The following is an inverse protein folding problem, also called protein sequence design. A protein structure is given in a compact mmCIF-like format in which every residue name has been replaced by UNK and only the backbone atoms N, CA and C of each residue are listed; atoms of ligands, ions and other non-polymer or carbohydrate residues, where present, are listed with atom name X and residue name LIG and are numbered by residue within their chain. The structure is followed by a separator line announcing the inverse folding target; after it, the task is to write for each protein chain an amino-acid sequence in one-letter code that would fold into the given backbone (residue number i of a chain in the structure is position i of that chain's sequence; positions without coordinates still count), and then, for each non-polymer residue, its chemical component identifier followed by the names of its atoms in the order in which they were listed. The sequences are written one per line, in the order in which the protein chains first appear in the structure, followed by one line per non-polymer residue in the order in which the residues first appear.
data_IF_608536417254
#
_entry.id   IF_608536417254
#
_cell.length_a   1.000
_cell.length_b   1.000
_cell.length_c   1.000
_cell.angle_alpha   90.00
_cell.angle_beta   90.00
_cell.angle_gamma   90.00
#
_symmetry.space_group_name_H-M   'P 1'
#
loop_
_entity.id
_entity.type
_entity.pdbx_description
1 polymer ?
#
# COMPACT_ATOMS: atom_id res chain seq x y z
N UNK A 1 -37.45 -19.02 -9.65
CA UNK A 1 -37.06 -17.42 -9.87
C UNK A 1 -37.32 -17.92 -11.13
N UNK A 2 -38.43 -16.82 -11.36
CA UNK A 2 -38.40 -16.24 -12.50
C UNK A 2 -37.51 -15.13 -13.93
N UNK A 3 -37.29 -15.75 -14.83
CA UNK A 3 -35.98 -15.19 -15.71
C UNK A 3 -36.63 -14.04 -16.17
N UNK A 4 -36.10 -13.01 -16.10
CA UNK A 4 -36.45 -11.62 -16.81
C UNK A 4 -35.82 -11.87 -18.31
N UNK A 5 -36.95 -12.02 -19.30
CA UNK A 5 -36.59 -12.40 -20.88
C UNK A 5 -36.39 -11.14 -21.36
N UNK A 6 -36.03 -11.26 -22.41
CA UNK A 6 -35.54 -10.24 -23.95
C UNK A 6 -37.41 -9.87 -24.24
N UNK A 7 -37.72 -8.27 -24.24
CA UNK A 7 -36.78 -7.25 -24.44
C UNK A 7 -37.64 -6.77 -23.00
N UNK A 8 -36.14 -6.62 -22.06
CA UNK A 8 -36.16 -6.64 -20.59
C UNK A 8 -36.39 -4.94 -20.58
N UNK A 9 -37.84 -5.18 -20.22
CA UNK A 9 -38.96 -3.88 -19.64
C UNK A 9 -38.55 -3.63 -17.94
N UNK A 10 -38.67 -2.06 -18.17
CA UNK A 10 -37.82 -1.72 -16.62
C UNK A 10 -38.78 -2.27 -15.24
N UNK A 11 -40.39 -2.28 -15.90
CA UNK A 11 -41.07 -2.59 -14.64
C UNK A 11 -40.71 -3.88 -14.38
N UNK A 12 -40.86 -5.24 -15.41
CA UNK A 12 -40.28 -6.28 -14.76
C UNK A 12 -39.09 -6.61 -13.65
N UNK A 13 -38.05 -5.26 -14.07
CA UNK A 13 -36.62 -5.28 -13.28
C UNK A 13 -36.76 -4.79 -11.98
N UNK A 14 -37.44 -4.12 -11.52
CA UNK A 14 -38.47 -3.27 -10.45
C UNK A 14 -37.99 -4.73 -9.44
N UNK A 15 -38.94 -5.43 -9.78
CA UNK A 15 -39.31 -6.61 -8.45
C UNK A 15 -37.62 -7.24 -8.46
N UNK A 16 -36.68 -7.27 -8.78
CA UNK A 16 -35.37 -7.81 -8.92
C UNK A 16 -33.83 -7.12 -8.46
N UNK A 17 -34.11 -5.38 -9.08
CA UNK A 17 -33.40 -5.12 -8.93
C UNK A 17 -33.21 -3.34 -8.06
N UNK A 18 -32.76 -3.18 -7.34
CA UNK A 18 -32.88 -1.74 -6.17
C UNK A 18 -33.56 -0.67 -7.37
N UNK A 19 -34.79 0.05 -7.26
CA UNK A 19 -35.18 0.99 -7.37
C UNK A 19 -34.17 2.42 -8.78
N UNK A 20 -33.11 2.34 -7.28
CA UNK A 20 -32.14 3.32 -7.94
C UNK A 20 -31.46 2.69 -9.26
N UNK A 21 -30.88 1.21 -9.01
CA UNK A 21 -30.47 0.93 -10.00
C UNK A 21 -31.44 0.27 -11.06
N UNK A 22 -32.64 0.31 -11.60
CA UNK A 22 -33.26 -0.10 -12.39
C UNK A 22 -33.28 0.25 -13.79
N UNK A 23 -33.01 1.17 -14.22
CA UNK A 23 -32.44 2.34 -15.13
C UNK A 23 -31.52 2.15 -15.90
N UNK A 24 -30.17 1.71 -14.96
CA UNK A 24 -29.08 1.70 -15.39
C UNK A 24 -28.85 -0.18 -15.55
N UNK A 25 -29.46 -0.47 -15.08
CA UNK A 25 -29.42 -2.04 -15.55
C UNK A 25 -30.00 -2.39 -16.69
N UNK A 26 -31.28 -2.08 -16.94
CA UNK A 26 -32.16 -1.95 -17.92
C UNK A 26 -31.69 -1.40 -18.99
N UNK A 27 -30.84 -0.53 -19.85
CA UNK A 27 -29.95 -0.05 -20.28
C UNK A 27 -28.53 -1.03 -20.67
N UNK A 28 -28.07 -1.36 -19.85
CA UNK A 28 -27.43 -2.42 -19.72
C UNK A 28 -27.59 -3.61 -20.52
N UNK A 29 -29.16 -4.25 -20.00
CA UNK A 29 -29.31 -5.40 -21.00
C UNK A 29 -29.67 -4.91 -22.06
N UNK A 30 -30.34 -4.12 -22.15
CA UNK A 30 -30.68 -3.51 -23.83
C UNK A 30 -29.61 -3.33 -25.01
N UNK A 31 -28.35 -3.00 -23.92
CA UNK A 31 -27.01 -3.02 -25.30
C UNK A 31 -26.54 -4.15 -25.13
N UNK A 32 -26.43 -5.38 -23.98
CA UNK A 32 -25.96 -6.44 -24.45
C UNK A 32 -26.83 -7.00 -25.38
N UNK A 33 -28.39 -7.38 -25.41
CA UNK A 33 -28.88 -7.94 -26.17
C UNK A 33 -29.27 -7.40 -27.84
N UNK A 34 -28.63 -5.79 -27.90
CA UNK A 34 -28.44 -5.17 -29.50
C UNK A 34 -27.27 -5.80 -29.69
N UNK A 35 -26.21 -6.48 -28.95
CA UNK A 35 -25.07 -7.08 -29.59
C UNK A 35 -24.97 -8.60 -29.40
N UNK A 36 -26.67 -9.30 -29.52
CA UNK A 36 -26.40 -10.94 -29.94
C UNK A 36 -26.56 -11.65 -27.95
N UNK A 37 -26.18 -10.68 -27.15
CA UNK A 37 -26.22 -11.23 -25.60
C UNK A 37 -27.47 -11.54 -25.43
N UNK A 38 -28.33 -12.24 -25.08
CA UNK A 38 -29.69 -12.17 -24.41
C UNK A 38 -29.96 -13.48 -23.40
N UNK A 39 -31.03 -13.39 -22.73
CA UNK A 39 -31.50 -14.60 -21.42
C UNK A 39 -30.05 -15.24 -21.30
N UNK A 40 -30.47 -16.63 -21.47
CA UNK A 40 -29.45 -17.51 -21.32
C UNK A 40 -27.67 -16.88 -21.01
N UNK A 41 -27.69 -16.27 -22.36
CA UNK A 41 -26.28 -15.37 -22.66
C UNK A 41 -25.97 -14.12 -21.55
N UNK A 42 -26.78 -13.65 -21.19
CA UNK A 42 -26.78 -12.38 -20.18
C UNK A 42 -26.28 -13.60 -18.72
N UNK A 43 -26.99 -14.50 -18.25
CA UNK A 43 -26.56 -15.22 -17.01
C UNK A 43 -25.18 -15.92 -17.44
N UNK A 44 -24.71 -16.64 -18.21
CA UNK A 44 -23.45 -17.27 -18.48
C UNK A 44 -22.41 -15.76 -17.98
N UNK A 45 -22.80 -14.52 -18.76
CA UNK A 45 -21.75 -13.45 -18.55
C UNK A 45 -21.62 -13.30 -16.94
N UNK A 46 -23.30 -13.36 -16.44
CA UNK A 46 -22.80 -12.52 -15.05
C UNK A 46 -22.21 -13.86 -13.85
N UNK A 47 -21.98 -14.75 -14.29
CA UNK A 47 -21.99 -15.98 -13.56
C UNK A 47 -20.57 -15.83 -13.97
N UNK A 48 -20.02 -15.44 -15.27
CA UNK A 48 -18.21 -15.58 -15.63
C UNK A 48 -17.67 -14.21 -14.44
N UNK A 49 -18.60 -13.04 -14.69
CA UNK A 49 -17.99 -11.87 -13.88
C UNK A 49 -18.05 -12.36 -12.44
N UNK A 50 -19.16 -12.95 -11.84
CA UNK A 50 -19.37 -13.03 -10.48
C UNK A 50 -18.15 -14.02 -9.64
N UNK A 51 -17.42 -15.27 -11.23
CA UNK A 51 -16.45 -16.16 -10.62
C UNK A 51 -15.34 -15.37 -11.34
N UNK A 52 -15.24 -14.61 -11.99
CA UNK A 52 -13.59 -13.86 -11.77
C UNK A 52 -13.79 -12.67 -10.82
N UNK A 53 -14.91 -11.93 -10.35
CA UNK A 53 -14.97 -11.16 -9.08
C UNK A 53 -14.42 -11.55 -7.85
N UNK A 54 -15.05 -12.99 -7.71
CA UNK A 54 -14.64 -14.23 -6.15
C UNK A 54 -13.25 -14.21 -6.22
N UNK A 55 -12.72 -14.51 -7.50
CA UNK A 55 -11.27 -14.29 -7.54
C UNK A 55 -10.30 -13.30 -7.09
N UNK A 56 -10.54 -12.39 -7.64
CA UNK A 56 -10.28 -11.09 -7.02
C UNK A 56 -9.97 -10.97 -5.40
N UNK A 57 -9.08 -10.55 -4.60
CA UNK A 57 -8.96 -11.18 -3.33
C UNK A 57 -8.69 -9.82 -2.63
N UNK A 58 -10.29 -9.78 -1.81
CA UNK A 58 -10.57 -8.31 -1.45
C UNK A 58 -9.35 -7.61 -0.64
N UNK A 59 -9.68 -6.44 -0.17
CA UNK A 59 -9.12 -5.76 0.38
C UNK A 59 -9.33 -5.81 2.25
N UNK A 60 -8.17 -6.37 2.79
CA UNK A 60 -8.26 -6.97 4.38
C UNK A 60 -8.13 -5.73 5.23
N UNK A 61 -9.00 -5.02 6.54
CA UNK A 61 -8.30 -4.11 7.43
C UNK A 61 -7.43 -4.91 7.69
N UNK A 62 -6.52 -3.91 8.38
CA UNK A 62 -5.40 -4.43 9.00
C UNK A 62 -5.24 -3.08 10.04
N UNK A 63 -5.13 -3.84 11.50
CA UNK A 63 -5.28 -2.57 12.34
C UNK A 63 -4.27 -3.50 13.62
N UNK A 64 -4.09 -1.54 14.21
CA UNK A 64 -3.04 -2.23 15.80
C UNK A 64 -3.97 -1.31 16.67
N UNK A 65 -4.38 -2.11 17.94
CA UNK A 65 -4.71 -1.48 19.06
C UNK A 65 -5.49 -2.42 19.73
N UNK A 66 -6.91 -1.81 20.72
CA UNK A 66 -7.58 -2.96 21.11
C UNK A 66 -8.37 -3.68 20.09
N UNK A 67 -8.59 -5.15 20.94
CA UNK A 67 -9.37 -6.14 20.21
C UNK A 67 -10.99 -5.57 19.97
N UNK A 68 -11.65 -5.62 19.08
CA UNK A 68 -12.95 -5.02 19.02
C UNK A 68 -13.75 -6.62 18.86
N UNK A 69 -15.15 -6.83 19.42
CA UNK A 69 -15.54 -8.57 19.50
C UNK A 69 -16.55 -8.72 18.33
N UNK A 70 -16.73 -9.65 17.49
CA UNK A 70 -16.47 -9.54 16.56
C UNK A 70 -16.53 -9.14 15.27
N UNK A 71 -15.04 -8.07 15.30
CA UNK A 71 -15.07 -7.58 14.09
C UNK A 71 -13.06 -8.06 13.97
N UNK A 72 -12.97 -8.81 12.69
CA UNK A 72 -11.66 -9.52 12.24
C UNK A 72 -10.87 -8.49 11.02
N UNK A 73 -9.79 -8.51 12.04
CA UNK A 73 -8.70 -7.52 11.46
C UNK A 73 -7.65 -8.27 11.78
N UNK A 74 -6.50 -8.10 10.28
CA UNK A 74 -5.25 -8.60 10.61
C UNK A 74 -4.27 -7.52 11.17
N UNK A 75 -3.40 -8.13 12.31
CA UNK A 75 -2.32 -7.41 12.92
C UNK A 75 -1.16 -6.83 11.96
N UNK A 76 -1.51 -5.31 12.84
CA UNK A 76 -0.08 -4.74 11.51
C UNK A 76 0.91 -5.28 11.63
N UNK A 77 1.84 -5.61 12.59
CA UNK A 77 3.15 -6.28 12.63
C UNK A 77 2.75 -7.63 11.94
N UNK A 78 1.84 -8.30 12.18
CA UNK A 78 1.76 -9.85 11.28
C UNK A 78 1.39 -9.59 9.86
N UNK A 79 0.88 -8.64 9.00
CA UNK A 79 1.39 -8.14 7.93
C UNK A 79 2.50 -7.64 7.35
N UNK A 80 3.28 -6.56 8.28
CA UNK A 80 4.45 -6.08 7.46
C UNK A 80 5.55 -7.63 7.71
N UNK A 81 5.56 -8.05 9.00
CA UNK A 81 6.54 -9.49 8.52
C UNK A 81 6.26 -10.51 7.89
N UNK A 82 4.92 -10.47 7.23
CA UNK A 82 4.16 -11.66 6.02
C UNK A 82 4.69 -11.14 4.69
N UNK A 83 4.32 -9.92 4.46
CA UNK A 83 4.84 -9.31 3.30
C UNK A 83 6.12 -9.15 3.17
N UNK A 84 6.95 -8.91 4.03
CA UNK A 84 8.41 -8.49 3.60
C UNK A 84 9.15 -10.42 3.74
N UNK A 85 8.68 -11.20 4.73
CA UNK A 85 9.02 -12.14 4.65
C UNK A 85 8.96 -13.28 2.89
N UNK A 86 7.97 -12.52 2.78
CA UNK A 86 7.19 -13.26 1.06
C UNK A 86 8.20 -12.86 -0.19
N UNK A 87 8.58 -11.19 0.20
CA UNK A 87 9.01 -10.37 -1.14
C UNK A 87 9.86 -11.54 -1.76
N UNK A 88 10.10 -11.33 -3.08
CA UNK A 88 11.29 -12.21 -3.69
C UNK A 88 12.10 -11.51 -4.86
N UNK A 89 10.83 -10.36 -5.24
CA UNK A 89 12.10 -9.48 -6.24
C UNK A 89 12.44 -7.58 -6.16
N UNK A 90 11.06 -7.73 -5.06
CA UNK A 90 11.20 -5.70 -4.47
C UNK A 90 10.31 -5.77 -3.85
N UNK A 91 10.96 -4.46 -2.75
CA UNK A 91 10.33 -4.26 -1.66
C UNK A 91 10.45 -2.38 -1.76
N UNK A 92 8.82 -1.58 -2.06
CA UNK A 92 9.56 -0.21 -1.54
C UNK A 92 8.50 -0.18 -0.36
N UNK A 93 9.01 0.63 0.23
CA UNK A 93 8.53 1.30 1.94
C UNK A 93 8.34 2.77 2.10
N UNK A 94 7.38 3.19 2.05
CA UNK A 94 7.41 4.35 3.00
C UNK A 94 7.20 4.45 4.49
N UNK A 95 7.88 5.66 5.17
CA UNK A 95 7.78 5.67 6.62
C UNK A 95 7.99 7.18 7.01
N UNK A 96 7.22 7.58 7.80
CA UNK A 96 7.72 8.83 8.42
C UNK A 96 8.39 8.86 9.73
N UNK A 97 8.25 7.89 10.45
CA UNK A 97 9.07 7.77 11.59
C UNK A 97 9.84 6.14 11.99
N UNK A 98 11.02 5.65 12.36
CA UNK A 98 11.73 4.95 12.55
C UNK A 98 12.64 4.15 13.47
N UNK A 99 12.09 5.01 14.86
CA UNK A 99 12.68 4.99 16.30
C UNK A 99 12.42 3.42 16.27
N UNK A 100 13.62 2.98 17.10
CA UNK A 100 13.95 1.51 17.19
C UNK A 100 13.88 0.68 16.47
N UNK A 101 14.61 1.12 15.40
CA UNK A 101 14.84 0.26 13.70
C UNK A 101 15.39 -0.84 14.19
N UNK A 102 16.56 -1.33 15.14
CA UNK A 102 16.96 -2.71 15.14
C UNK A 102 15.68 -3.75 15.17
N UNK A 103 14.87 -3.29 15.83
CA UNK A 103 13.36 -4.49 16.21
C UNK A 103 12.72 -4.63 15.12
N UNK A 104 12.33 -3.41 13.98
CA UNK A 104 11.53 -2.85 13.06
C UNK A 104 12.07 -3.34 11.93
N UNK A 105 13.51 -3.08 11.50
CA UNK A 105 14.06 -3.32 10.77
C UNK A 105 14.80 -5.00 10.23
N UNK A 106 14.46 -5.83 11.25
CA UNK A 106 14.93 -7.25 11.93
C UNK A 106 14.79 -7.74 10.50
N UNK A 107 13.45 -8.27 10.72
CA UNK A 107 13.19 -8.76 9.48
C UNK A 107 13.66 -8.29 8.54
N UNK A 108 13.20 -7.42 7.74
CA UNK A 108 13.52 -6.77 6.52
C UNK A 108 15.30 -6.82 6.38
N UNK A 109 15.85 -6.87 7.10
CA UNK A 109 17.36 -6.99 6.99
C UNK A 109 17.86 -8.61 6.85
N UNK A 110 16.70 -9.69 7.59
CA UNK A 110 17.01 -11.01 7.27
C UNK A 110 16.68 -11.54 5.86
N UNK A 111 15.59 -10.92 5.60
CA UNK A 111 14.85 -11.18 4.25
C UNK A 111 15.87 -10.98 2.98
N UNK A 112 16.63 -9.76 3.36
CA UNK A 112 17.38 -9.26 2.34
C UNK A 112 18.90 -10.23 2.00
N UNK A 113 19.17 -10.54 3.33
CA UNK A 113 20.22 -11.08 3.11
C UNK A 113 20.27 -12.72 2.75
N UNK A 114 18.81 -13.26 2.97
CA UNK A 114 18.83 -14.39 2.21
C UNK A 114 18.18 -14.79 0.82
N UNK A 115 17.58 -13.12 0.69
CA UNK A 115 17.21 -13.13 -1.12
C UNK A 115 18.41 -12.32 -1.57
N UNK A 116 19.52 -12.45 -1.94
CA UNK A 116 20.40 -11.44 -2.60
C UNK A 116 19.81 -10.66 -3.87
N UNK A 117 18.92 -11.49 -4.99
CA UNK A 117 18.27 -10.85 -5.96
C UNK A 117 17.32 -9.31 -5.19
N UNK A 118 16.89 -9.43 -4.05
CA UNK A 118 15.35 -8.60 -3.45
C UNK A 118 16.32 -7.21 -3.54
N UNK A 119 15.52 -6.34 -4.40
CA UNK A 119 15.59 -4.78 -4.78
C UNK A 119 14.97 -4.22 -3.32
N UNK A 120 15.45 -3.39 -2.69
CA UNK A 120 14.64 -2.86 -1.53
C UNK A 120 14.81 -1.18 -1.48
N UNK A 121 13.79 -0.61 -1.24
CA UNK A 121 13.84 0.98 -1.62
C UNK A 121 13.19 1.23 -0.34
N UNK A 122 13.91 2.04 0.57
CA UNK A 122 13.24 2.75 1.68
C UNK A 122 13.27 4.20 1.48
N UNK A 123 11.78 4.86 1.80
CA UNK A 123 11.72 6.35 1.53
C UNK A 123 11.51 6.96 3.43
N UNK A 124 12.46 7.66 3.38
CA UNK A 124 12.18 8.12 5.04
C UNK A 124 12.36 9.47 4.82
N UNK A 125 11.52 10.15 6.20
CA UNK A 125 11.57 11.59 6.54
C UNK A 125 12.72 11.65 7.10
N UNK A 126 13.33 12.75 6.61
CA UNK A 126 14.57 13.01 7.70
C UNK A 126 14.27 14.73 8.70
N UNK A 127 14.31 14.85 9.87
CA UNK A 127 13.87 15.84 10.52
C UNK A 127 14.95 16.74 10.24
N UNK A 128 14.92 18.25 9.86
CA UNK A 128 16.05 19.29 10.08
C UNK A 128 16.41 19.24 11.92
N UNK A 129 17.14 19.19 12.64
CA UNK A 129 18.06 19.17 13.70
C UNK A 129 18.13 20.74 14.22
N UNK A 130 17.41 21.42 15.00
CA UNK A 130 17.72 22.45 15.60
C UNK A 130 19.04 23.13 15.93
N UNK A 131 20.02 22.16 16.77
CA UNK A 131 21.11 22.09 16.75
C UNK A 131 22.46 21.79 15.72
N UNK A 132 21.35 21.62 14.27
CA UNK A 132 22.35 21.21 13.19
C UNK A 132 22.45 22.83 12.43
N UNK A 133 24.19 22.77 12.30
CA UNK A 133 24.74 23.91 11.48
C UNK A 133 23.67 24.17 10.26
N UNK A 134 22.84 23.26 9.85
CA UNK A 134 22.72 23.27 8.03
C UNK A 134 21.85 21.93 7.90
N UNK A 135 21.36 21.66 6.70
CA UNK A 135 20.38 20.80 6.22
C UNK A 135 21.60 19.49 6.00
N UNK A 136 22.53 19.54 5.45
CA UNK A 136 23.75 18.82 5.33
C UNK A 136 24.13 18.00 6.71
N UNK A 137 24.37 18.34 7.62
CA UNK A 137 24.69 17.87 8.83
C UNK A 137 23.45 17.08 9.73
N UNK A 138 21.89 17.73 8.75
CA UNK A 138 20.69 16.78 9.62
C UNK A 138 20.60 15.44 8.38
N UNK A 139 20.93 15.82 7.42
CA UNK A 139 21.18 14.23 6.52
C UNK A 139 22.39 13.75 6.99
N UNK A 140 23.65 13.82 7.25
CA UNK A 140 24.70 13.03 7.57
C UNK A 140 24.46 12.31 9.37
N UNK A 141 23.89 13.19 9.98
CA UNK A 141 23.40 13.00 11.44
C UNK A 141 22.30 11.50 10.72
N UNK A 142 21.09 12.01 10.25
CA UNK A 142 20.22 10.78 9.90
C UNK A 142 20.77 9.37 9.04
N UNK A 143 22.09 9.88 8.08
CA UNK A 143 22.63 8.59 7.80
C UNK A 143 23.24 7.45 9.06
N UNK A 144 24.08 8.12 9.49
CA UNK A 144 24.65 7.51 10.94
C UNK A 144 23.59 6.86 11.88
N UNK A 145 22.46 7.80 12.10
CA UNK A 145 21.66 6.98 13.00
C UNK A 145 21.02 6.00 12.02
N UNK A 146 20.66 5.85 11.00
CA UNK A 146 20.40 4.63 10.19
C UNK A 146 21.12 3.19 10.37
N UNK A 147 22.14 3.83 10.15
CA UNK A 147 23.75 2.79 9.74
C UNK A 147 24.06 2.08 10.59
N UNK A 148 24.15 2.89 12.12
CA UNK A 148 25.19 2.56 13.10
C UNK A 148 24.09 1.94 14.37
N UNK A 149 22.87 2.74 14.11
CA UNK A 149 22.18 2.59 15.54
C UNK A 149 20.73 1.63 15.46
N UNK A 150 20.41 2.01 13.79
CA UNK A 150 19.35 1.37 13.53
C UNK A 150 18.67 0.22 12.30
N UNK A 151 20.04 0.13 11.71
CA UNK A 151 20.07 -1.16 10.95
C UNK A 151 20.84 -2.62 11.36
N UNK A 152 19.86 -3.57 11.33
CA UNK A 152 20.71 -4.77 12.08
C UNK A 152 21.37 -5.58 11.31
N UNK A 153 21.24 -5.44 9.63
CA UNK A 153 21.72 -6.32 8.66
C UNK A 153 23.43 -6.03 7.90
N UNK A 154 23.37 -6.83 6.84
CA UNK A 154 24.96 -6.49 6.47
C UNK A 154 24.73 -6.05 4.97
N UNK A 155 23.53 -6.66 4.42
CA UNK A 155 23.29 -5.52 3.33
C UNK A 155 22.37 -4.38 3.11
N UNK A 156 22.52 -3.19 3.00
CA UNK A 156 21.98 -2.10 3.08
C UNK A 156 20.85 -1.91 2.08
N UNK A 157 19.80 -1.58 1.65
CA UNK A 157 18.74 -1.29 0.86
C UNK A 157 19.39 0.48 0.56
N UNK A 158 18.78 0.53 -0.94
CA UNK A 158 18.51 1.85 -1.20
C UNK A 158 17.62 3.12 -0.14
N UNK A 159 17.95 4.08 0.37
CA UNK A 159 17.41 4.72 1.17
C UNK A 159 17.39 6.32 0.31
N UNK A 160 15.75 6.68 0.34
CA UNK A 160 15.93 7.79 -0.17
C UNK A 160 14.76 8.61 0.73
N UNK A 161 15.69 10.51 0.79
CA UNK A 161 14.52 11.14 1.72
C UNK A 161 14.25 12.28 0.95
N UNK A 162 12.96 13.09 1.84
CA UNK A 162 12.49 14.58 0.87
C UNK A 162 13.11 15.53 1.48
N UNK A 163 14.06 16.52 0.59
CA UNK A 163 14.93 17.52 1.27
C UNK A 163 13.80 18.78 1.69
N UNK A 164 12.41 18.62 0.78
CA UNK A 164 12.02 19.78 1.60
C UNK A 164 11.50 19.70 3.20
N UNK A 165 11.83 18.61 3.60
CA UNK A 165 11.63 18.17 5.22
C UNK A 165 12.89 19.25 5.91
N UNK A 166 13.89 19.03 5.20
CA UNK A 166 15.19 20.06 5.72
C UNK A 166 15.02 21.37 5.64
N UNK A 167 14.12 22.20 5.22
CA UNK A 167 13.60 23.65 4.96
C UNK A 167 13.98 24.42 6.39
N UNK A 168 14.49 25.22 6.39
CA UNK A 168 14.48 25.99 7.98
C UNK A 168 13.31 26.52 8.44
N UNK A 169 12.53 26.85 7.36
CA UNK A 169 11.51 27.74 7.89
C UNK A 169 9.74 26.83 7.56
N UNK A 170 9.99 26.74 8.87
CA UNK A 170 8.63 25.77 9.68
C UNK A 170 7.60 26.03 8.45
N UNK A 171 6.90 27.09 8.40
CA UNK A 171 6.08 27.47 7.68
C UNK A 171 6.06 27.26 6.29
N UNK A 172 7.16 26.88 5.40
CA UNK A 172 7.17 26.47 3.92
C UNK A 172 7.41 24.75 4.26
N UNK A 173 8.03 24.10 5.52
CA UNK A 173 8.69 22.53 5.36
C UNK A 173 7.53 21.61 4.91
N UNK A 174 7.98 20.76 3.97
CA UNK A 174 7.13 19.69 3.62
C UNK A 174 7.61 18.52 4.42
N UNK A 175 6.87 17.55 4.66
CA UNK A 175 6.91 16.30 5.07
C UNK A 175 6.76 14.85 3.93
N UNK A 176 7.74 14.06 4.26
CA UNK A 176 7.23 12.29 4.23
C UNK A 176 6.26 11.84 5.27
N UNK A 177 5.17 12.13 4.61
CA UNK A 177 4.37 11.22 5.67
C UNK A 177 3.78 9.70 5.25
N UNK A 178 3.68 9.59 3.92
CA UNK A 178 3.25 8.10 3.62
C UNK A 178 3.54 7.13 4.29
N UNK A 179 2.92 6.42 4.60
CA UNK A 179 3.20 4.82 5.26
C UNK A 179 2.67 3.48 4.27
N UNK A 180 3.62 3.13 3.59
CA UNK A 180 3.42 2.23 2.95
C UNK A 180 4.33 0.83 2.50
N UNK A 181 3.72 0.24 2.61
CA UNK A 181 5.00 -1.17 1.66
C UNK A 181 3.84 -1.75 0.52
N UNK A 182 5.08 -1.36 -0.41
CA UNK A 182 4.52 -2.23 -1.82
C UNK A 182 5.40 -3.50 -1.76
N UNK A 183 4.48 -5.11 -1.84
CA UNK A 183 5.53 -5.94 -2.11
C UNK A 183 5.87 -6.57 -3.35
N UNK A 184 6.76 -6.25 -4.29
CA UNK A 184 6.71 -6.94 -6.08
C UNK A 184 6.10 -6.85 -6.77
N UNK A 185 5.00 -5.55 -6.71
CA UNK A 185 5.01 -4.86 -7.55
C UNK A 185 3.15 -5.70 -7.71
N UNK A 186 2.80 -6.04 -6.97
CA UNK A 186 1.37 -7.30 -6.47
C UNK A 186 0.22 -6.98 -5.59
N UNK A 187 1.34 -6.87 -4.13
CA UNK A 187 -0.06 -6.49 -3.26
C UNK A 187 0.94 -4.87 -2.69
N UNK A 188 -0.25 -4.07 -2.11
CA UNK A 188 0.15 -2.74 -1.32
C UNK A 188 -0.30 -2.63 -0.11
N UNK A 189 0.30 -2.81 1.29
CA UNK A 189 -0.29 -1.86 2.48
C UNK A 189 0.02 -0.65 2.36
N UNK A 190 -1.35 -0.05 3.00
CA UNK A 190 -1.62 1.28 3.58
C UNK A 190 -1.50 1.45 4.65
N UNK A 191 -1.17 2.50 5.66
CA UNK A 191 -1.35 2.69 6.97
C UNK A 191 -1.24 3.55 7.28
N UNK A 192 -1.80 4.30 8.83
CA UNK A 192 -0.89 4.95 9.21
C UNK A 192 0.18 4.78 10.02
N UNK A 193 0.11 3.48 10.48
CA UNK A 193 1.04 2.82 11.20
C UNK A 193 2.66 3.31 10.75
N UNK A 194 3.63 3.65 11.35
CA UNK A 194 5.63 3.93 11.32
C UNK A 194 5.84 2.89 11.53
N UNK A 195 7.11 2.66 10.43
CA UNK A 195 7.99 1.81 10.95
C UNK A 195 9.04 1.80 12.43
N UNK A 196 7.79 1.54 13.02
CA UNK A 196 8.45 1.54 14.46
C UNK A 196 7.40 0.40 15.46
N UNK A 197 8.17 0.16 16.72
CA UNK A 197 7.62 -1.07 17.65
C UNK A 197 5.91 -0.76 18.07
N UNK A 198 6.19 0.58 17.71
CA UNK A 198 4.74 1.12 19.33
C UNK A 198 3.67 1.39 17.97
N UNK A 199 4.19 1.34 16.70
CA UNK A 199 2.95 1.94 16.12
C UNK A 199 2.53 0.18 15.23
N UNK A 200 3.93 -0.39 15.10
CA UNK A 200 3.19 -2.02 15.10
C UNK A 200 2.49 -2.81 16.28
N UNK A 201 2.76 -2.54 17.46
CA UNK A 201 2.16 -3.51 18.55
C UNK A 201 1.63 -2.57 19.15
N UNK A 202 1.16 -1.53 19.86
CA UNK A 202 0.44 -0.45 20.85
C UNK A 202 -0.50 0.50 20.66
N UNK A 203 -0.35 1.11 19.53
CA UNK A 203 -0.83 2.59 19.30
C UNK A 203 -2.08 2.12 18.97
N UNK A 204 -2.94 2.55 18.04
CA UNK A 204 -4.12 2.29 18.11
C UNK A 204 -4.13 3.51 16.29
N UNK A 205 -3.90 2.01 15.26
CA UNK A 205 -3.33 2.38 13.83
C UNK A 205 -4.03 1.25 12.69
N UNK A 206 -4.31 2.36 11.61
CA UNK A 206 -5.71 1.54 10.64
C UNK A 206 -5.02 1.16 9.44
N UNK A 207 -5.26 0.30 8.56
CA UNK A 207 -4.86 0.08 7.29
C UNK A 207 -5.39 -0.75 6.81
N UNK A 208 -5.03 -0.49 5.34
CA UNK A 208 -5.46 -1.90 4.66
C UNK A 208 -4.38 -2.19 3.55
N UNK A 209 -4.71 -3.62 3.25
CA UNK A 209 -3.96 -4.43 2.34
C UNK A 209 -4.94 -5.01 1.20
N UNK A 210 -4.26 -4.46 -0.08
CA UNK A 210 -4.65 -4.61 -1.53
C UNK A 210 -3.90 -5.50 -2.21
N UNK A 211 -4.48 -6.70 -2.45
CA UNK A 211 -3.73 -7.31 -3.92
C UNK A 211 -4.45 -6.67 -5.02
N UNK A 212 -3.23 -5.50 -5.46
CA UNK A 212 -4.16 -4.98 -6.65
C UNK A 212 -3.03 -4.80 -7.42
N UNK A 213 -2.37 -5.37 -8.42
CA UNK A 213 -0.95 -5.56 -8.64
C UNK A 213 -1.11 -4.02 -9.81
N UNK A 214 -1.85 -3.82 -10.15
CA UNK A 214 -2.30 -2.80 -11.17
C UNK A 214 -1.95 -1.38 -10.16
N UNK A 215 -2.53 -1.20 -8.75
CA UNK A 215 -2.44 -0.11 -7.90
C UNK A 215 -1.06 -0.46 -7.72
N UNK A 216 -0.65 -1.27 -7.03
CA UNK A 216 0.41 -1.70 -6.72
C UNK A 216 2.02 -1.04 -7.84
N UNK A 217 1.76 -1.44 -8.75
CA UNK A 217 2.86 -0.56 -9.93
C UNK A 217 1.88 0.81 -10.44
N UNK A 218 1.48 1.83 -10.12
CA UNK A 218 1.13 2.94 -9.86
C UNK A 218 1.82 3.61 -8.86
N UNK A 219 1.88 2.85 -7.56
CA UNK A 219 2.46 3.16 -6.64
C UNK A 219 4.06 3.31 -6.72
N UNK A 220 4.24 2.14 -7.01
CA UNK A 220 5.89 1.82 -7.22
C UNK A 220 6.57 3.30 -8.17
N UNK A 221 5.33 3.44 -9.48
CA UNK A 221 5.88 4.73 -10.54
C UNK A 221 5.99 5.76 -9.88
N UNK A 222 4.98 6.28 -8.68
CA UNK A 222 4.40 7.35 -8.33
C UNK A 222 6.28 7.37 -7.84
N UNK A 223 6.74 6.65 -6.65
CA UNK A 223 8.24 6.71 -6.30
C UNK A 223 9.35 6.96 -7.16
N UNK A 224 9.02 6.38 -8.10
CA UNK A 224 9.84 6.15 -9.22
C UNK A 224 10.19 7.37 -10.03
N UNK A 225 9.51 8.37 -10.07
CA UNK A 225 9.19 9.68 -10.82
C UNK A 225 9.86 10.46 -9.50
N UNK A 226 9.89 10.49 -8.24
CA UNK A 226 9.94 11.22 -7.43
C UNK A 226 11.58 11.08 -7.05
N UNK A 227 12.06 9.96 -7.44
CA UNK A 227 13.35 9.86 -7.77
C UNK A 227 14.26 10.41 -8.73
N UNK A 228 13.59 10.22 -10.04
CA UNK A 228 13.89 10.12 -11.32
C UNK A 228 14.12 12.02 -11.65
N UNK A 229 13.31 12.71 -11.24
CA UNK A 229 12.76 13.95 -10.75
C UNK A 229 13.70 14.84 -10.20
N UNK A 230 14.26 13.94 -9.14
CA UNK A 230 15.32 15.01 -8.12
C UNK A 230 14.66 14.74 -7.10
N UNK A 231 13.20 15.13 -6.41
CA UNK A 231 12.08 15.39 -5.46
C UNK A 231 12.67 13.92 -4.39
N UNK A 232 13.09 13.11 -4.60
CA UNK A 232 13.33 12.52 -3.07
C UNK A 232 15.42 12.07 -3.96
N UNK A 233 15.74 12.37 -2.96
CA UNK A 233 17.33 12.01 -2.88
C UNK A 233 17.93 11.04 -2.40
N UNK A 234 18.93 10.46 -2.81
CA UNK A 234 19.76 9.26 -2.36
C UNK A 234 20.58 9.82 -0.71
N UNK A 235 20.23 9.00 0.11
CA UNK A 235 21.27 9.11 1.63
C UNK A 235 21.82 8.90 1.51
N UNK A 236 22.98 8.02 0.73
CA UNK A 236 24.19 7.22 0.67
C UNK A 236 24.19 5.99 1.86
N UNK A 237 25.03 5.90 1.53
CA UNK A 237 25.52 3.93 2.36
C UNK A 237 26.68 4.34 3.17
N UNK A 238 27.50 5.66 2.48
CA UNK A 238 29.07 5.73 3.55
C UNK A 238 29.03 6.74 4.39
#
# INVERSE_FOLDING_TARGET
MGFVKAPYELAALRSHVGADLVEQVGRALRELAAKGVADRGVVALLEAVEAARAEVPRPSLVWTGPEVQGLHARGTREVFDELIGRATSSLWISTYAYFDGKTAFQVLAERMDAVRSLSVKLMLNIHYHPDSPGPEDSVSRARWMLWEKNWPGVRRPDVYYFPESLVEDRSQTAVLHAKAIVRDEEEVLVTSANFTDAALSRNIELGVLLHDAPFARTVVRHYQRLIESGRLLALGRD
#
